data_IF_094420715798
#
_entry.id   IF_094420715798
#
_cell.length_a   1.000
_cell.length_b   1.000
_cell.length_c   1.000
_cell.angle_alpha   90.00
_cell.angle_beta   90.00
_cell.angle_gamma   90.00
#
_symmetry.space_group_name_H-M   'P 1'
#
loop_
_entity.id
_entity.type
_entity.pdbx_description
1 polymer ?
#
# COMPACT_ATOMS: atom_id res chain seq x y z
N UNK A 1 32.12 31.63 -41.81
CA UNK A 1 32.36 30.45 -42.88
C UNK A 1 32.53 29.41 -42.38
N UNK A 2 31.72 28.39 -42.10
CA UNK A 2 30.16 28.01 -42.52
C UNK A 2 30.33 26.24 -41.92
N UNK A 3 29.73 26.19 -40.85
CA UNK A 3 28.21 25.78 -40.57
C UNK A 3 27.54 24.43 -41.05
N UNK A 4 27.34 23.28 -40.08
CA UNK A 4 26.48 22.22 -40.39
C UNK A 4 26.70 20.77 -40.41
N UNK A 5 26.76 19.95 -39.47
CA UNK A 5 25.78 19.19 -39.29
C UNK A 5 25.66 17.74 -40.07
N UNK A 6 25.61 16.88 -39.48
CA UNK A 6 24.63 15.72 -38.96
C UNK A 6 25.25 14.44 -38.26
N UNK A 7 24.35 14.75 -36.88
CA UNK A 7 23.31 13.72 -36.57
C UNK A 7 23.61 12.25 -36.35
N UNK A 8 23.64 11.20 -35.40
CA UNK A 8 23.01 11.42 -33.91
C UNK A 8 23.02 10.16 -33.12
N UNK A 9 22.86 9.85 -32.05
CA UNK A 9 22.59 9.34 -31.28
C UNK A 9 22.57 9.63 -29.74
N UNK A 10 21.57 10.25 -29.32
CA UNK A 10 21.33 10.52 -27.89
C UNK A 10 20.55 9.23 -27.51
N UNK A 11 20.77 8.57 -26.92
CA UNK A 11 19.51 7.95 -25.56
C UNK A 11 20.24 7.57 -24.31
N UNK A 12 20.10 8.84 -23.45
CA UNK A 12 19.03 8.85 -22.17
C UNK A 12 19.45 7.20 -21.04
N UNK A 13 20.19 7.27 -20.42
CA UNK A 13 19.71 6.95 -18.98
C UNK A 13 20.17 7.91 -18.12
N UNK A 14 19.50 9.32 -17.89
CA UNK A 14 19.40 9.94 -17.17
C UNK A 14 18.96 9.52 -15.84
N UNK A 15 19.49 8.29 -15.33
CA UNK A 15 19.35 8.20 -13.99
C UNK A 15 18.90 9.27 -12.90
N UNK A 16 17.99 9.83 -13.00
CA UNK A 16 17.04 11.06 -11.70
C UNK A 16 17.45 10.65 -10.21
N UNK A 17 18.55 10.75 -9.77
CA UNK A 17 18.86 10.71 -8.33
C UNK A 17 18.28 11.85 -7.74
N UNK A 18 17.12 11.47 -7.68
CA UNK A 18 15.65 12.43 -6.73
C UNK A 18 16.25 12.11 -5.21
N UNK A 19 17.01 13.24 -4.94
CA UNK A 19 17.37 13.60 -3.57
C UNK A 19 16.19 13.48 -2.57
N UNK A 20 15.96 12.20 -1.84
CA UNK A 20 15.02 12.19 -1.10
C UNK A 20 15.13 12.72 0.15
N UNK A 21 14.46 14.13 0.50
CA UNK A 21 14.40 14.75 1.73
C UNK A 21 13.70 13.56 2.51
N UNK A 22 14.57 12.98 3.73
CA UNK A 22 14.71 12.29 4.35
C UNK A 22 13.41 12.70 5.31
N UNK A 23 11.63 11.77 5.29
CA UNK A 23 10.59 11.86 5.75
C UNK A 23 11.12 12.06 7.62
N UNK A 24 10.65 12.60 8.11
CA UNK A 24 11.23 13.00 9.61
C UNK A 24 10.62 11.42 9.95
N UNK A 25 11.31 10.78 10.62
CA UNK A 25 11.17 9.13 11.10
C UNK A 25 10.44 8.95 12.24
N UNK A 26 9.76 10.12 12.76
CA UNK A 26 8.98 9.90 13.95
C UNK A 26 6.98 9.92 13.83
N UNK A 27 6.78 9.44 14.13
CA UNK A 27 5.08 9.66 14.28
C UNK A 27 5.05 10.73 15.53
N UNK A 28 3.42 11.29 15.95
CA UNK A 28 2.82 11.49 17.05
C UNK A 28 1.43 11.06 17.13
N UNK A 29 0.56 11.12 18.18
CA UNK A 29 -0.80 10.91 18.54
C UNK A 29 -1.13 12.17 18.07
N UNK A 30 -2.26 12.51 17.47
CA UNK A 30 -3.00 13.30 17.54
C UNK A 30 -4.10 14.15 18.52
N UNK A 31 -4.45 14.47 19.19
CA UNK A 31 -5.60 15.30 20.34
C UNK A 31 -6.47 14.09 20.39
N UNK A 32 -7.56 13.65 19.99
CA UNK A 32 -8.26 12.39 19.62
C UNK A 32 -7.51 11.47 20.23
N UNK A 33 -6.68 11.10 19.43
CA UNK A 33 -6.02 10.26 19.67
C UNK A 33 -5.06 9.62 21.55
N UNK A 34 -4.71 10.69 21.44
CA UNK A 34 -4.15 10.81 23.24
C UNK A 34 -5.00 10.64 24.09
N UNK A 35 -6.52 11.09 23.74
CA UNK A 35 -7.59 10.92 24.76
C UNK A 35 -8.13 9.36 24.93
N UNK A 36 -7.71 8.71 23.43
CA UNK A 36 -8.52 7.46 23.36
C UNK A 36 -6.85 6.85 24.10
N UNK A 37 -6.21 6.74 23.83
CA UNK A 37 -5.22 6.22 24.53
C UNK A 37 -5.20 6.29 26.10
N UNK A 38 -5.59 7.51 26.69
CA UNK A 38 -5.50 7.77 27.94
C UNK A 38 -6.89 6.99 28.72
N UNK A 39 -8.01 7.01 27.99
CA UNK A 39 -9.45 6.24 28.12
C UNK A 39 -9.12 4.29 28.15
N UNK A 40 -8.32 4.06 27.23
CA UNK A 40 -8.16 2.67 26.89
C UNK A 40 -6.63 2.46 28.15
N UNK A 41 -6.10 3.19 28.44
CA UNK A 41 -5.10 2.94 29.53
C UNK A 41 -5.61 2.82 30.97
N UNK A 42 -6.52 3.76 31.05
CA UNK A 42 -7.49 3.62 32.13
C UNK A 42 -8.66 2.52 32.12
N UNK A 43 -8.71 2.30 31.40
CA UNK A 43 -9.80 0.84 31.16
C UNK A 43 -9.27 -0.28 31.47
N UNK A 44 -8.12 -0.63 30.94
CA UNK A 44 -7.01 -1.28 31.29
C UNK A 44 -6.83 -1.62 32.72
N UNK A 45 -7.04 -3.33 33.27
CA UNK A 45 -7.02 -3.17 34.51
C UNK A 45 -5.42 -4.32 34.47
N UNK A 46 -4.66 -3.79 35.43
CA UNK A 46 -3.50 -4.89 35.70
C UNK A 46 -3.75 -6.03 36.60
N UNK A 47 -2.83 -6.73 36.90
CA UNK A 47 -3.18 -8.48 37.97
C UNK A 47 -3.44 -7.44 39.39
N UNK A 48 -3.58 -6.48 39.79
CA UNK A 48 -3.58 -5.86 40.60
C UNK A 48 -5.11 -5.22 41.05
N UNK A 49 -5.51 -5.11 40.03
CA UNK A 49 -6.95 -4.41 39.63
C UNK A 49 -6.95 -2.99 39.24
N UNK A 50 -6.20 -2.39 39.39
CA UNK A 50 -5.55 -0.98 39.30
C UNK A 50 -5.79 -0.60 37.79
N UNK A 51 -5.85 0.76 36.83
CA UNK A 51 -5.52 1.06 36.00
C UNK A 51 -3.79 0.77 35.84
N UNK A 52 -4.00 0.28 34.48
CA UNK A 52 -2.54 0.40 33.93
C UNK A 52 -1.85 1.32 33.89
N UNK A 53 -0.69 1.45 34.88
CA UNK A 53 0.79 2.21 34.94
C UNK A 53 1.61 2.15 33.59
N UNK A 54 2.72 3.97 32.92
CA UNK A 54 2.98 3.50 32.37
C UNK A 54 4.29 2.25 32.38
N UNK A 55 4.53 2.44 33.70
CA UNK A 55 5.12 0.87 33.62
C UNK A 55 4.98 0.01 33.28
N UNK A 56 3.56 -0.37 33.42
CA UNK A 56 2.82 -1.57 33.02
C UNK A 56 2.72 -1.60 31.45
N UNK A 57 2.46 -0.75 30.75
CA UNK A 57 1.94 -0.50 29.35
C UNK A 57 3.58 -0.75 28.83
N UNK A 58 4.66 -0.16 29.72
CA UNK A 58 6.11 -0.11 28.92
C UNK A 58 6.29 -1.35 28.58
N UNK A 59 6.06 -2.60 29.51
CA UNK A 59 6.31 -3.72 30.18
C UNK A 59 5.50 -4.64 28.69
N UNK A 60 4.55 -4.76 28.71
CA UNK A 60 3.69 -5.04 28.05
C UNK A 60 3.70 -4.85 26.05
N UNK A 61 4.14 -3.14 26.16
CA UNK A 61 4.60 -3.06 24.87
C UNK A 61 5.95 -3.57 24.27
N UNK A 62 6.91 -3.83 25.65
CA UNK A 62 8.15 -4.14 25.73
C UNK A 62 8.99 -3.23 25.09
N UNK A 63 8.71 -2.10 25.59
CA UNK A 63 9.78 -0.49 24.86
C UNK A 63 9.49 0.60 26.57
N UNK A 64 10.68 1.43 26.44
CA UNK A 64 11.18 2.01 27.80
C UNK A 64 9.64 2.95 28.22
N UNK A 65 9.51 2.98 29.29
CA UNK A 65 8.82 3.74 29.96
C UNK A 65 8.51 5.47 29.71
N UNK A 66 10.30 5.46 29.39
CA UNK A 66 10.22 7.24 28.69
C UNK A 66 9.84 7.45 27.70
N UNK A 67 10.01 6.07 26.51
CA UNK A 67 9.22 6.29 24.97
C UNK A 67 7.58 6.40 25.48
N UNK A 68 7.28 5.75 25.95
CA UNK A 68 5.04 5.53 26.72
C UNK A 68 5.44 7.03 27.11
N UNK A 69 5.88 7.53 28.20
CA UNK A 69 5.30 8.99 28.14
C UNK A 69 5.48 10.21 27.73
N UNK A 70 7.03 9.94 26.53
CA UNK A 70 6.92 10.87 25.02
C UNK A 70 5.73 10.97 24.78
N UNK A 71 5.67 9.58 24.00
CA UNK A 71 4.26 9.24 23.23
C UNK A 71 3.14 9.51 23.63
N UNK A 72 2.81 9.63 25.21
CA UNK A 72 1.11 10.42 25.71
C UNK A 72 1.82 12.07 26.20
N UNK A 73 2.76 12.58 25.74
CA UNK A 73 2.90 13.76 26.02
C UNK A 73 2.86 14.29 24.03
N UNK A 74 1.89 13.69 22.93
CA UNK A 74 2.45 14.06 22.33
C UNK A 74 3.91 14.93 21.15
N UNK A 75 4.99 14.25 22.18
CA UNK A 75 6.05 14.04 21.40
C UNK A 75 6.11 12.73 20.36
N UNK A 76 6.91 13.37 19.36
CA UNK A 76 7.75 12.04 17.78
C UNK A 76 8.41 11.42 18.36
N UNK A 77 7.71 10.39 18.47
CA UNK A 77 8.74 8.72 18.69
C UNK A 77 8.69 8.07 17.53
N UNK A 78 9.36 6.92 17.30
CA UNK A 78 9.27 5.66 15.99
C UNK A 78 7.84 4.99 15.76
N UNK A 79 7.75 5.01 14.73
CA UNK A 79 6.66 4.37 14.25
C UNK A 79 6.61 3.19 14.66
N UNK A 80 7.47 2.27 14.79
CA UNK A 80 7.79 0.80 15.65
C UNK A 80 7.29 1.04 17.05
N UNK A 81 7.62 1.72 17.78
CA UNK A 81 7.49 2.26 19.05
C UNK A 81 5.91 2.58 19.76
N UNK A 82 5.86 3.52 18.47
CA UNK A 82 4.46 3.99 18.69
C UNK A 82 3.28 2.71 17.95
N UNK A 83 3.46 2.01 17.39
CA UNK A 83 2.45 0.85 16.86
C UNK A 83 2.63 0.06 18.07
N UNK A 84 3.78 -0.64 19.07
CA UNK A 84 3.68 -1.22 19.90
C UNK A 84 2.71 -1.19 21.33
N UNK A 85 2.96 0.40 21.21
CA UNK A 85 2.04 1.41 22.17
C UNK A 85 0.48 1.18 22.35
N UNK A 86 0.31 1.53 21.07
CA UNK A 86 -1.17 1.26 20.76
C UNK A 86 -1.63 -0.01 20.68
N UNK A 87 -1.45 -0.48 19.72
CA UNK A 87 -1.29 -2.39 19.87
C UNK A 87 -1.38 -2.66 21.34
N UNK A 88 -0.72 -2.44 22.36
CA UNK A 88 -0.34 -3.33 23.86
C UNK A 88 -1.90 -2.32 24.54
N UNK A 89 -2.46 -1.43 24.05
CA UNK A 89 -3.94 -0.88 24.48
C UNK A 89 -5.13 -1.48 23.48
N UNK A 90 -5.18 -2.39 22.28
CA UNK A 90 -6.11 -2.53 21.72
C UNK A 90 -6.67 -1.93 20.79
N UNK A 91 -6.11 -0.78 20.46
CA UNK A 91 -6.26 0.30 19.63
C UNK A 91 -5.79 -0.06 18.19
N UNK A 92 -5.97 0.86 17.25
CA UNK A 92 -5.33 0.61 15.92
C UNK A 92 -4.40 1.85 15.48
N UNK A 93 -3.41 1.75 15.11
CA UNK A 93 -2.72 3.28 14.94
C UNK A 93 -3.51 4.10 14.06
N UNK A 94 -4.59 4.72 13.25
CA UNK A 94 -5.49 4.99 12.20
C UNK A 94 -6.24 5.93 13.62
N UNK A 95 -6.85 5.05 14.80
CA UNK A 95 -7.47 5.64 15.77
C UNK A 95 -6.52 6.96 16.31
N UNK A 96 -5.20 6.66 16.61
CA UNK A 96 -4.50 7.49 17.61
C UNK A 96 -3.15 8.40 17.30
N UNK A 97 -3.16 7.92 15.56
CA UNK A 97 -1.86 8.68 15.07
C UNK A 97 -2.93 10.20 13.94
N UNK A 98 -1.69 11.18 13.81
CA UNK A 98 -2.22 12.16 12.64
C UNK A 98 -2.47 11.11 11.38
N UNK A 99 -3.60 10.98 10.95
CA UNK A 99 -3.64 11.20 9.34
C UNK A 99 -2.87 12.25 8.71
N UNK A 100 -2.40 11.97 7.63
CA UNK A 100 -1.45 12.82 6.40
C UNK A 100 -2.96 13.70 5.98
N UNK A 101 -4.36 13.34 5.90
CA UNK A 101 -5.35 14.36 5.91
C UNK A 101 -5.27 14.98 7.12
N UNK A 102 -5.37 15.06 7.89
CA UNK A 102 -5.38 15.97 9.27
C UNK A 102 -4.08 16.50 9.07
N UNK A 103 -3.16 16.86 8.93
CA UNK A 103 -2.13 16.96 9.09
C UNK A 103 -2.06 18.44 7.84
N UNK A 104 -2.77 17.83 6.72
CA UNK A 104 -2.63 18.87 5.24
C UNK A 104 -3.67 20.04 6.06
N UNK A 105 -4.96 19.83 6.48
CA UNK A 105 -5.92 19.92 7.09
C UNK A 105 -5.42 21.38 7.88
N UNK A 106 -4.76 21.29 9.12
CA UNK A 106 -4.08 21.97 9.84
C UNK A 106 -3.19 23.26 9.58
N UNK A 107 -2.19 22.50 8.23
CA UNK A 107 -1.65 23.16 7.48
C UNK A 107 -2.24 24.16 6.84
N UNK A 108 -3.34 23.60 6.65
CA UNK A 108 -4.30 24.95 5.69
C UNK A 108 -4.98 25.75 6.40
N UNK A 109 -5.34 25.80 7.40
CA UNK A 109 -5.73 26.32 8.55
C UNK A 109 -4.76 27.26 9.26
N UNK A 110 -3.34 26.56 9.36
CA UNK A 110 -2.54 27.65 10.18
C UNK A 110 -2.27 28.87 8.58
N UNK A 111 -1.87 28.19 7.32
CA UNK A 111 -1.42 29.08 6.51
C UNK A 111 -2.57 30.23 6.40
N UNK A 112 -3.95 30.13 6.90
CA UNK A 112 -5.22 30.80 6.39
C UNK A 112 -4.77 32.04 8.09
N UNK A 113 -4.85 31.22 9.05
CA UNK A 113 -4.67 31.79 9.93
C UNK A 113 -3.49 32.91 10.42
N UNK A 114 -2.51 33.08 9.33
CA UNK A 114 -1.47 33.63 9.34
C UNK A 114 -1.68 34.20 7.98
N UNK A 115 -2.04 35.78 8.49
CA UNK A 115 -2.11 37.17 7.64
C UNK A 115 -0.97 37.34 6.96
N UNK A 116 -0.49 36.70 6.38
CA UNK A 116 0.81 37.12 4.92
C UNK A 116 0.30 38.11 4.31
N UNK A 117 0.49 39.04 4.40
CA UNK A 117 0.64 40.26 3.37
C UNK A 117 0.69 40.11 1.93
N UNK A 118 1.20 38.60 1.88
CA UNK A 118 1.29 38.38 0.71
C UNK A 118 0.00 37.44 -0.15
N UNK A 119 -0.91 37.39 0.18
CA UNK A 119 -2.73 36.67 -0.06
C UNK A 119 -3.00 35.95 -1.07
N UNK A 120 -2.00 36.39 -2.32
CA UNK A 120 -2.41 35.51 -3.17
C UNK A 120 -1.67 34.51 -3.77
N UNK A 121 -0.35 34.03 -3.23
CA UNK A 121 0.54 32.91 -2.96
C UNK A 121 0.12 32.25 -2.17
N UNK A 122 -0.22 32.78 -0.66
CA UNK A 122 -1.11 32.01 -0.07
C UNK A 122 -2.14 31.31 -0.22
N UNK A 123 -3.08 31.75 -0.97
CA UNK A 123 -4.21 31.72 -1.74
C UNK A 123 -3.84 29.99 -3.02
N UNK A 124 -2.70 30.65 -3.52
CA UNK A 124 -2.41 29.47 -4.52
C UNK A 124 -2.14 27.94 -4.00
N UNK A 125 -0.87 28.29 -2.58
CA UNK A 125 -0.98 27.12 -2.07
C UNK A 125 -1.63 26.49 -1.34
N UNK A 126 -2.93 26.96 -0.73
CA UNK A 126 -4.08 26.44 -0.37
C UNK A 126 -4.81 25.40 -1.22
N UNK A 127 -5.11 26.43 -2.37
CA UNK A 127 -5.46 25.93 -3.31
C UNK A 127 -5.22 24.07 -4.23
N UNK A 128 -4.03 24.45 -4.23
CA UNK A 128 -2.83 23.29 -4.58
C UNK A 128 -2.87 22.32 -3.38
N UNK A 129 -3.15 22.46 -1.56
CA UNK A 129 -3.31 21.78 -1.27
C UNK A 129 -4.83 20.83 -1.05
N UNK A 130 -5.60 21.39 -1.27
CA UNK A 130 -7.22 21.03 -1.54
C UNK A 130 -7.27 20.01 -2.58
N UNK A 131 -6.88 20.69 -3.19
CA UNK A 131 -6.50 19.74 -4.71
C UNK A 131 -5.99 18.19 -4.55
N UNK A 132 -4.63 17.83 -4.21
CA UNK A 132 -3.70 17.42 -3.58
C UNK A 132 -4.96 16.35 -2.66
N UNK A 133 -5.55 17.16 -1.87
CA UNK A 133 -6.43 16.47 -0.69
C UNK A 133 -7.62 15.41 -1.33
N UNK A 134 -8.15 16.19 -2.09
CA UNK A 134 -9.11 15.79 -2.72
C UNK A 134 -9.15 14.36 -3.74
N UNK A 135 -7.66 14.50 -4.14
CA UNK A 135 -6.90 13.76 -5.53
C UNK A 135 -6.62 12.49 -4.29
N UNK A 136 -6.25 12.73 -3.30
CA UNK A 136 -5.90 11.36 -2.20
C UNK A 136 -7.05 10.74 -1.70
N UNK A 137 -8.20 11.26 -1.57
CA UNK A 137 -9.37 11.17 -0.75
C UNK A 137 -10.27 10.08 -1.70
N UNK A 138 -9.95 10.42 -3.22
CA UNK A 138 -11.09 9.75 -4.37
C UNK A 138 -9.59 8.65 -4.48
N UNK A 139 -8.46 8.37 -4.40
CA UNK A 139 -7.47 7.78 -4.48
C UNK A 139 -7.69 6.75 -3.38
N UNK A 140 -8.07 7.19 -2.60
CA UNK A 140 -8.20 6.16 -1.25
C UNK A 140 -9.73 5.32 -1.55
N UNK A 141 -10.34 6.05 -1.79
CA UNK A 141 -11.85 5.28 -1.75
C UNK A 141 -11.69 4.60 -3.07
N UNK A 142 -11.07 4.53 -4.20
CA UNK A 142 -11.03 3.86 -5.15
C UNK A 142 -10.57 2.73 -4.86
N UNK A 143 -9.38 3.04 -3.95
CA UNK A 143 -8.75 1.62 -3.74
C UNK A 143 -9.46 0.54 -2.98
N UNK A 144 -10.25 1.64 -2.26
CA UNK A 144 -10.98 0.76 -1.03
C UNK A 144 -12.06 -0.56 -1.71
N UNK A 145 -12.75 0.27 -2.85
CA UNK A 145 -14.03 -0.47 -4.07
C UNK A 145 -12.93 -1.46 -4.55
N UNK A 146 -11.34 -1.36 -4.90
CA UNK A 146 -10.54 -2.57 -5.94
C UNK A 146 -10.82 -3.50 -4.59
N UNK A 147 -10.08 -2.97 -3.48
CA UNK A 147 -10.18 -4.21 -2.72
C UNK A 147 -10.92 -4.90 -2.22
N UNK A 148 -12.33 -4.09 -2.28
CA UNK A 148 -13.39 -4.91 -1.76
C UNK A 148 -14.16 -5.72 -2.95
N UNK A 149 -13.97 -5.24 -3.89
CA UNK A 149 -14.19 -6.24 -5.47
C UNK A 149 -12.83 -7.45 -6.01
N UNK A 150 -11.69 -6.91 -5.23
CA UNK A 150 -11.20 -8.67 -4.85
C UNK A 150 -11.16 -9.62 -3.81
N UNK A 151 -11.73 -8.94 -3.10
CA UNK A 151 -12.25 -9.93 -1.89
C UNK A 151 -13.02 -10.48 -2.15
N UNK A 152 -14.16 -10.09 -2.82
CA UNK A 152 -15.56 -10.73 -3.35
C UNK A 152 -15.00 -11.71 -4.60
N UNK A 153 -14.33 -11.74 -5.47
CA UNK A 153 -14.12 -12.22 -6.58
C UNK A 153 -12.44 -13.25 -6.40
N UNK A 154 -11.72 -12.87 -5.62
CA UNK A 154 -10.68 -13.78 -5.71
C UNK A 154 -10.78 -14.97 -6.06
N UNK A 155 -11.63 -15.80 -5.79
CA UNK A 155 -11.96 -17.35 -6.48
C UNK A 155 -12.01 -17.76 -7.58
N UNK A 156 -12.97 -16.27 -7.88
CA UNK A 156 -13.33 -16.92 -9.42
C UNK A 156 -12.27 -15.91 -10.03
N UNK A 157 -11.91 -15.09 -9.78
CA UNK A 157 -10.57 -14.19 -11.00
C UNK A 157 -9.88 -15.51 -10.96
N UNK A 158 -8.98 -15.87 -9.87
CA UNK A 158 -8.18 -16.88 -10.05
C UNK A 158 -8.39 -18.72 -10.91
N UNK A 159 -9.19 -18.65 -10.48
CA UNK A 159 -9.99 -19.97 -11.50
C UNK A 159 -9.74 -19.86 -13.21
N UNK A 160 -10.68 -18.62 -13.16
CA UNK A 160 -10.83 -18.01 -14.76
C UNK A 160 -9.38 -17.90 -14.70
N UNK A 161 -8.86 -16.83 -14.34
CA UNK A 161 -6.90 -16.73 -15.08
C UNK A 161 -6.15 -17.85 -15.19
N UNK A 162 -6.22 -18.49 -14.36
CA UNK A 162 -5.79 -19.91 -14.77
C UNK A 162 -5.73 -20.99 -16.07
N UNK A 163 -7.04 -21.33 -16.00
CA UNK A 163 -7.59 -21.53 -17.15
C UNK A 163 -7.45 -21.24 -18.38
N UNK A 164 -7.76 -19.42 -18.61
CA UNK A 164 -7.09 -18.77 -19.87
C UNK A 164 -5.64 -18.83 -19.95
N UNK A 165 -4.95 -18.88 -18.97
CA UNK A 165 -3.44 -18.75 -18.99
C UNK A 165 -3.13 -20.63 -19.46
N UNK A 166 -3.39 -21.74 -19.08
CA UNK A 166 -2.82 -23.13 -19.35
C UNK A 166 -3.53 -23.24 -20.93
N UNK A 167 -5.28 -22.72 -20.94
CA UNK A 167 -5.34 -22.84 -22.26
C UNK A 167 -4.67 -22.09 -23.60
N UNK A 168 -4.25 -21.10 -23.10
CA UNK A 168 -3.27 -20.09 -24.16
C UNK A 168 -2.20 -20.91 -24.35
N UNK A 169 -1.19 -21.38 -23.38
CA UNK A 169 -0.10 -22.20 -23.79
C UNK A 169 -0.19 -23.58 -23.88
N UNK A 170 -1.36 -24.26 -23.82
CA UNK A 170 -1.89 -25.51 -24.42
C UNK A 170 -2.39 -25.95 -25.88
N UNK A 171 -3.48 -25.49 -25.91
CA UNK A 171 -3.86 -25.21 -27.38
C UNK A 171 -3.03 -24.77 -28.48
N UNK A 172 -1.82 -24.07 -27.75
CA UNK A 172 -0.96 -23.66 -28.61
C UNK A 172 0.21 -24.90 -29.07
N UNK A 173 -0.21 -25.86 -28.42
CA UNK A 173 0.56 -26.98 -28.96
C UNK A 173 -0.08 -28.30 -29.18
N UNK A 174 0.15 -28.46 -30.69
CA UNK A 174 -0.84 -29.70 -31.70
C UNK A 174 -0.72 -30.76 -31.15
N UNK A 175 -0.20 -31.45 -30.16
CA UNK A 175 -0.32 -32.80 -29.70
C UNK A 175 -0.66 -32.84 -28.64
N UNK A 176 -1.73 -31.55 -28.06
CA UNK A 176 -2.26 -32.20 -26.77
C UNK A 176 -4.10 -31.63 -26.86
N UNK A 177 -4.82 -32.42 -27.91
CA UNK A 177 -5.97 -32.12 -28.15
C UNK A 177 -6.65 -32.32 -27.22
N UNK A 178 -6.30 -33.29 -25.91
CA UNK A 178 -7.23 -34.27 -25.15
C UNK A 178 -7.07 -34.40 -23.57
N UNK A 179 -5.66 -32.91 -23.57
CA UNK A 179 -5.66 -33.02 -21.97
C UNK A 179 -6.17 -32.90 -20.83
N UNK A 180 -6.50 -33.66 -20.06
CA UNK A 180 -7.18 -33.25 -18.67
C UNK A 180 -6.52 -32.61 -17.80
N UNK A 181 -6.97 -30.75 -18.15
CA UNK A 181 -5.92 -29.67 -16.87
C UNK A 181 -7.27 -29.85 -15.83
N UNK A 182 -8.03 -30.53 -15.67
CA UNK A 182 -8.67 -29.99 -14.33
C UNK A 182 -8.25 -30.00 -12.62
N UNK A 183 -7.15 -30.94 -12.86
CA UNK A 183 -6.15 -30.89 -11.51
C UNK A 183 -5.22 -29.73 -11.66
N UNK A 184 -4.67 -29.30 -12.80
CA UNK A 184 -3.97 -28.35 -12.50
C UNK A 184 -4.30 -26.98 -12.54
N UNK A 185 -5.34 -26.85 -13.10
CA UNK A 185 -6.63 -26.13 -12.77
C UNK A 185 -6.55 -25.35 -11.35
N UNK A 186 -6.76 -26.78 -10.61
CA UNK A 186 -7.01 -26.02 -9.40
C UNK A 186 -5.88 -25.54 -8.45
N UNK A 187 -5.18 -26.53 -8.62
CA UNK A 187 -3.00 -26.17 -8.31
C UNK A 187 -2.85 -24.80 -8.64
N UNK A 188 -2.61 -24.54 -9.80
CA UNK A 188 -2.55 -22.84 -10.43
C UNK A 188 -3.52 -21.96 -10.06
N UNK A 189 -4.93 -22.55 -10.04
CA UNK A 189 -5.66 -21.05 -9.23
C UNK A 189 -5.18 -20.99 -8.05
N UNK A 190 -4.69 -21.85 -6.96
CA UNK A 190 -4.73 -21.46 -5.26
C UNK A 190 -3.19 -20.84 -5.37
N UNK A 191 -2.37 -21.11 -6.44
CA UNK A 191 -1.08 -20.17 -6.67
C UNK A 191 -1.38 -18.72 -6.48
N UNK A 192 -2.15 -18.15 -8.13
CA UNK A 192 -2.75 -16.97 -8.35
C UNK A 192 -3.44 -16.07 -7.26
N UNK A 193 -4.11 -17.25 -6.38
CA UNK A 193 -4.74 -16.61 -4.78
C UNK A 193 -3.73 -15.79 -4.30
N UNK A 194 -1.94 -16.45 -4.24
CA UNK A 194 -1.45 -16.36 -3.46
C UNK A 194 -0.88 -14.21 -3.61
N UNK A 195 -0.84 -14.58 -5.36
CA UNK A 195 -0.40 -13.61 -6.06
C UNK A 195 -1.59 -12.19 -5.83
N UNK A 196 -3.06 -12.77 -5.81
CA UNK A 196 -4.07 -11.68 -5.42
C UNK A 196 -4.24 -11.40 -4.30
N UNK A 197 -3.90 -11.85 -2.79
CA UNK A 197 -3.70 -12.10 -1.94
C UNK A 197 -2.73 -10.58 -1.26
N UNK A 198 -1.81 -11.05 -2.12
CA UNK A 198 -0.56 -10.07 -1.94
C UNK A 198 -1.40 -8.48 -1.99
N UNK A 199 -1.45 -8.69 -3.72
CA UNK A 199 -1.92 -7.32 -4.32
C UNK A 199 -2.94 -6.49 -3.01
N UNK A 200 -3.94 -7.32 -2.62
CA UNK A 200 -4.69 -7.01 -1.91
C UNK A 200 -4.01 -6.24 -0.17
N UNK A 201 -2.91 -6.72 0.21
CA UNK A 201 -2.58 -6.03 1.42
C UNK A 201 -1.54 -5.13 0.87
N UNK A 202 -1.06 -4.50 -0.39
CA UNK A 202 -0.52 -3.84 -0.95
C UNK A 202 -1.42 -3.23 -0.89
N UNK A 203 -2.68 -2.53 -1.68
CA UNK A 203 -3.39 -1.54 -1.32
C UNK A 203 -4.02 -1.20 0.04
N UNK A 204 -3.80 -1.90 0.49
CA UNK A 204 -4.43 -2.43 2.03
C UNK A 204 -3.31 -1.01 3.00
N UNK A 205 -2.19 -1.30 2.98
CA UNK A 205 -0.89 -0.94 3.07
C UNK A 205 -0.50 0.72 2.68
N UNK A 206 -1.10 0.93 1.15
CA UNK A 206 -0.38 1.35 0.22
C UNK A 206 1.07 1.31 0.42
N UNK A 207 1.72 0.21 0.40
CA UNK A 207 3.32 -0.10 0.56
C UNK A 207 4.12 -1.01 -0.66
N UNK A 208 4.20 -0.38 -1.85
CA UNK A 208 4.40 -1.56 -2.79
C UNK A 208 5.95 -2.26 -2.06
N UNK A 209 6.71 -1.65 -1.32
CA UNK A 209 8.16 -2.64 -0.84
C UNK A 209 7.59 -3.85 -0.33
N UNK A 210 6.21 -4.05 0.23
CA UNK A 210 5.61 -5.58 0.45
C UNK A 210 5.70 -6.10 -0.58
N UNK A 211 5.74 -6.13 -1.77
CA UNK A 211 5.83 -7.02 -3.22
C UNK A 211 6.86 -7.54 -3.00
N UNK A 212 7.69 -6.16 -3.04
CA UNK A 212 9.55 -6.51 -2.50
C UNK A 212 10.05 -7.27 -2.03
N UNK A 213 9.79 -7.31 -0.96
CA UNK A 213 9.67 -8.04 0.74
C UNK A 213 9.18 -9.71 -0.25
N UNK A 214 8.16 -9.66 -0.12
CA UNK A 214 7.69 -11.51 -0.31
C UNK A 214 8.12 -11.98 -1.49
N UNK A 215 8.58 -11.17 -2.70
CA UNK A 215 9.27 -11.72 -3.70
C UNK A 215 10.80 -12.45 -3.07
N UNK A 216 11.28 -11.13 -2.28
CA UNK A 216 12.87 -11.78 -1.66
C UNK A 216 12.85 -12.81 -1.08
N UNK A 217 11.85 -13.18 -0.16
CA UNK A 217 11.55 -14.25 1.10
C UNK A 217 11.41 -15.34 0.25
N UNK A 218 10.90 -15.45 -0.88
CA UNK A 218 10.44 -16.41 -1.78
C UNK A 218 9.08 -16.95 -1.32
N UNK A 219 8.16 -16.04 -0.80
CA UNK A 219 7.10 -16.28 -0.38
C UNK A 219 5.53 -16.23 -1.28
N UNK A 220 6.09 -15.98 -2.62
CA UNK A 220 5.08 -16.25 -3.23
C UNK A 220 5.54 -17.87 -4.35
N UNK A 221 4.62 -18.50 -4.63
CA UNK A 221 4.90 -19.85 -5.26
C UNK A 221 5.28 -19.96 -7.04
N UNK A 222 5.93 -20.53 -7.11
CA UNK A 222 6.42 -20.38 -8.61
C UNK A 222 7.07 -21.88 -8.88
N UNK A 223 5.58 -22.33 -9.45
CA UNK A 223 5.93 -23.98 -9.47
C UNK A 223 6.01 -24.44 -10.50
N UNK A 224 5.56 -23.50 -11.59
CA UNK A 224 5.07 -23.71 -12.95
C UNK A 224 5.98 -22.56 -13.68
N UNK A 225 6.11 -22.79 -15.21
CA UNK A 225 6.56 -21.70 -16.15
C UNK A 225 5.93 -20.32 -15.79
N UNK A 226 7.12 -19.61 -15.69
CA UNK A 226 6.83 -17.90 -15.31
C UNK A 226 5.96 -17.25 -16.65
N UNK A 227 5.62 -17.33 -17.85
CA UNK A 227 4.88 -17.12 -18.90
C UNK A 227 3.38 -17.61 -18.19
N UNK A 228 2.81 -18.47 -17.51
CA UNK A 228 1.60 -19.04 -16.87
C UNK A 228 1.18 -17.68 -15.80
N UNK A 229 2.26 -17.25 -15.03
CA UNK A 229 2.08 -16.29 -14.19
C UNK A 229 1.41 -14.99 -14.76
N UNK A 230 2.43 -14.57 -15.75
CA UNK A 230 2.43 -13.79 -16.53
C UNK A 230 1.11 -13.38 -17.20
N UNK A 231 0.49 -14.02 -17.92
CA UNK A 231 -0.67 -14.39 -19.06
C UNK A 231 -1.75 -14.15 -17.78
N UNK A 232 -1.46 -14.96 -16.67
CA UNK A 232 -3.03 -15.27 -15.85
C UNK A 232 -2.81 -14.12 -15.42
N UNK A 233 -2.08 -13.51 -15.01
CA UNK A 233 -2.49 -11.49 -14.26
C UNK A 233 -2.74 -10.70 -15.49
N UNK A 234 -2.16 -11.14 -16.51
CA UNK A 234 -2.22 -10.31 -17.80
C UNK A 234 -3.88 -9.86 -17.86
N UNK A 235 -4.35 -11.61 -18.11
CA UNK A 235 -5.89 -11.72 -17.97
C UNK A 235 -6.59 -11.30 -17.12
N UNK A 236 -6.64 -10.78 -16.27
CA UNK A 236 -7.06 -10.38 -14.72
C UNK A 236 -7.18 -8.97 -15.48
N UNK A 237 -5.75 -8.25 -15.62
CA UNK A 237 -5.83 -6.79 -15.54
C UNK A 237 -6.41 -6.78 -16.89
N UNK A 238 -6.61 -6.88 -18.43
CA UNK A 238 -7.00 -7.08 -19.44
C UNK A 238 -8.89 -7.14 -19.55
N UNK A 239 -9.08 -8.61 -18.97
CA UNK A 239 -10.54 -8.71 -19.53
C UNK A 239 -11.28 -8.81 -18.24
N UNK A 240 -10.60 -8.47 -17.04
CA UNK A 240 -11.65 -8.58 -15.49
C UNK A 240 -11.42 -7.00 -15.11
N UNK A 241 -10.18 -6.70 -14.60
CA UNK A 241 -10.52 -5.50 -14.19
C UNK A 241 -10.33 -4.10 -14.82
N UNK A 242 -10.44 -4.32 -16.28
CA UNK A 242 -10.83 -3.09 -16.93
C UNK A 242 -12.10 -3.16 -17.75
N UNK A 243 -13.13 -4.15 -17.08
CA UNK A 243 -14.37 -4.13 -17.65
C UNK A 243 -15.41 -3.65 -16.15
N UNK A 244 -14.70 -3.99 -15.00
CA UNK A 244 -15.21 -3.63 -13.77
C UNK A 244 -14.99 -2.48 -13.07
N UNK A 245 -13.70 -1.68 -13.32
CA UNK A 245 -13.26 -0.15 -13.31
C UNK A 245 -13.40 0.33 -14.31
N UNK A 246 -13.60 1.86 -14.03
CA UNK A 246 -12.84 3.21 -14.52
C UNK A 246 -11.64 2.95 -14.88
N UNK A 247 -10.52 3.95 -15.72
CA UNK A 247 -9.50 3.73 -15.84
C UNK A 247 -8.65 4.41 -14.20
N UNK A 248 -9.76 5.34 -13.49
CA UNK A 248 -9.32 6.23 -12.65
C UNK A 248 -9.17 5.42 -11.95
N UNK A 249 -10.26 4.35 -11.13
CA UNK A 249 -10.49 3.74 -10.30
C UNK A 249 -9.60 2.36 -10.05
N UNK A 250 -9.64 1.95 -11.23
CA UNK A 250 -8.68 0.86 -11.29
C UNK A 250 -7.22 0.70 -11.58
N UNK A 251 -6.80 2.51 -10.93
CA UNK A 251 -5.10 2.66 -11.31
C UNK A 251 -4.26 2.19 -10.37
N UNK A 252 -4.46 1.76 -8.91
CA UNK A 252 -3.69 1.60 -8.35
C UNK A 252 -3.40 -0.33 -8.44
N UNK A 253 -4.57 -0.84 -9.11
CA UNK A 253 -5.13 -2.25 -8.87
C UNK A 253 -3.80 -2.45 -10.28
N UNK A 254 -4.10 -1.78 -11.20
CA UNK A 254 -3.43 -1.82 -12.78
C UNK A 254 -1.96 -2.02 -12.41
N UNK A 255 -1.16 -1.00 -11.94
CA UNK A 255 -0.45 -0.28 -11.23
C UNK A 255 0.12 -1.93 -10.16
N UNK A 256 -0.53 -2.57 -9.55
CA UNK A 256 0.22 -3.58 -8.64
C UNK A 256 -0.20 -4.38 -9.67
N UNK A 257 -0.60 -5.31 -10.92
CA UNK A 257 -0.84 -5.95 -11.77
C UNK A 257 0.57 -6.11 -12.67
N UNK A 258 0.68 -4.82 -12.89
CA UNK A 258 1.39 -4.30 -14.24
C UNK A 258 3.23 -4.53 -13.24
N UNK A 259 3.43 -4.51 -11.88
CA UNK A 259 4.40 -4.19 -10.99
C UNK A 259 4.43 -5.83 -11.36
N UNK A 260 3.87 -6.69 -10.81
CA UNK A 260 3.82 -8.24 -10.67
C UNK A 260 4.34 -8.89 -12.19
N UNK A 261 3.66 -8.67 -13.01
CA UNK A 261 3.65 -8.60 -14.55
C UNK A 261 5.24 -8.97 -15.00
N UNK A 262 6.03 -7.55 -14.40
CA UNK A 262 6.94 -7.32 -14.93
C UNK A 262 8.10 -8.07 -14.20
N UNK A 263 8.00 -8.21 -12.80
CA UNK A 263 8.71 -8.58 -11.95
C UNK A 263 9.18 -9.89 -12.11
N UNK A 264 8.10 -10.80 -12.14
CA UNK A 264 7.74 -12.26 -12.26
C UNK A 264 9.31 -12.93 -13.38
N UNK A 265 8.91 -12.31 -14.55
CA UNK A 265 10.17 -13.25 -15.48
C UNK A 265 11.66 -12.20 -15.02
N UNK A 266 11.74 -11.52 -14.29
CA UNK A 266 13.05 -10.90 -13.52
C UNK A 266 13.94 -11.10 -12.32
N UNK A 267 13.13 -11.58 -11.28
CA UNK A 267 13.40 -11.96 -10.26
C UNK A 267 12.71 -13.27 -9.92
N UNK A 268 12.44 -13.84 -10.53
CA UNK A 268 11.64 -15.06 -9.78
C UNK A 268 12.23 -16.10 -11.14
#
# INVERSE_FOLDING_TARGET
MSFSVLLNNDNHTDLLYMSKQRKPRGVTASPEGIMRLEQARVSERDDEGKSLSYEGLAQKAQISKKTVERFFKQKRVDWHSASAIIQALGLKPEDVLFSEESLLLESIEQIQAKDTGDSERAGELIKGLETALSELKKSEEASLEAMEWLKANRKALSQEAAEAALRKHYDQNPNNVDTDYSGDIEVFSQEIREYLKLIYYCLDVGDWELMDRAIKESKIPVNRDLQLYVDALDFIKTQKVSLSFAPEEAKELTLCLDYLIQIIPIKL
#
